data_IF_982740001335
#
_entry.id   IF_982740001335
#
_cell.length_a   1.000
_cell.length_b   1.000
_cell.length_c   1.000
_cell.angle_alpha   90.00
_cell.angle_beta   90.00
_cell.angle_gamma   90.00
#
_symmetry.space_group_name_H-M   'P 1'
#
loop_
_entity.id
_entity.type
_entity.pdbx_description
1 polymer ?
#
# COMPACT_ATOMS: atom_id res chain seq x y z
N UNK A 1 -19.22 8.20 -13.04
CA UNK A 1 -17.54 9.20 -12.74
C UNK A 1 -17.05 9.63 -11.85
N UNK A 2 -17.19 8.82 -10.45
CA UNK A 2 -17.04 9.28 -9.17
C UNK A 2 -15.75 8.23 -8.58
N UNK A 3 -15.40 7.46 -9.06
CA UNK A 3 -14.27 6.30 -8.67
C UNK A 3 -12.56 7.27 -8.70
N UNK A 4 -12.18 8.18 -8.89
CA UNK A 4 -11.15 8.81 -8.98
C UNK A 4 -10.71 9.81 -7.61
N UNK A 5 -11.74 10.25 -7.34
CA UNK A 5 -11.18 11.17 -5.78
C UNK A 5 -10.23 10.64 -4.81
N UNK A 6 -10.74 9.33 -4.44
CA UNK A 6 -9.77 8.83 -3.32
C UNK A 6 -8.51 8.73 -4.02
N UNK A 7 -8.47 8.08 -5.36
CA UNK A 7 -6.98 7.79 -5.92
C UNK A 7 -6.54 9.30 -6.13
N UNK A 8 -6.65 10.35 -6.35
CA UNK A 8 -6.21 11.44 -6.51
C UNK A 8 -5.33 12.07 -5.17
N UNK A 9 -6.33 11.86 -3.83
CA UNK A 9 -6.29 12.16 -2.59
C UNK A 9 -4.75 11.69 -2.34
N UNK A 10 -4.87 10.08 -2.21
CA UNK A 10 -3.82 9.14 -2.13
C UNK A 10 -2.54 9.99 -3.15
N UNK A 11 -2.89 9.82 -4.26
CA UNK A 11 -1.43 10.37 -5.30
C UNK A 11 -1.19 11.55 -4.44
N UNK A 12 -1.89 12.85 -4.31
CA UNK A 12 -1.33 13.86 -3.44
C UNK A 12 -0.25 13.08 -2.40
N UNK A 13 -0.66 12.63 -1.84
CA UNK A 13 -0.62 11.98 0.03
C UNK A 13 0.90 11.26 -0.55
N UNK A 14 0.85 10.53 -1.03
CA UNK A 14 2.18 9.52 -1.62
C UNK A 14 3.06 10.31 -2.24
N UNK A 15 3.26 11.43 -3.42
CA UNK A 15 3.76 12.11 -3.78
C UNK A 15 4.73 13.02 -2.24
N UNK A 16 4.13 13.36 -2.05
CA UNK A 16 4.61 13.90 -0.18
C UNK A 16 5.28 13.49 -0.02
N UNK A 17 5.23 12.55 0.56
CA UNK A 17 5.32 11.40 1.68
C UNK A 17 6.89 11.21 0.47
N UNK A 18 6.85 10.28 -0.35
CA UNK A 18 8.00 10.19 -1.12
C UNK A 18 9.06 11.02 -1.07
N UNK A 19 8.58 12.33 -1.73
CA UNK A 19 9.37 13.52 -1.50
C UNK A 19 10.53 13.66 -0.60
N UNK A 20 9.62 13.45 0.95
CA UNK A 20 10.23 13.73 2.19
C UNK A 20 11.19 12.55 2.40
N UNK A 21 10.74 11.56 1.97
CA UNK A 21 11.60 10.26 3.08
C UNK A 21 12.71 9.73 1.66
N UNK A 22 12.46 10.28 0.30
CA UNK A 22 13.81 10.45 0.02
C UNK A 22 14.14 11.91 -0.30
N UNK A 23 14.08 12.69 0.14
CA UNK A 23 15.44 13.96 1.17
C UNK A 23 15.88 12.88 2.42
N UNK A 24 15.66 12.21 3.11
CA UNK A 24 16.03 11.75 3.98
C UNK A 24 17.13 11.38 4.21
N UNK A 25 16.65 10.15 2.51
CA UNK A 25 17.67 8.78 2.35
C UNK A 25 18.78 9.95 1.76
N UNK A 26 19.12 11.17 0.63
CA UNK A 26 20.02 12.01 0.19
C UNK A 26 20.52 12.70 0.90
N UNK A 27 20.05 13.06 2.24
CA UNK A 27 20.79 13.26 3.38
C UNK A 27 21.97 12.52 4.22
N UNK A 28 21.49 11.07 4.53
CA UNK A 28 22.28 10.08 5.10
C UNK A 28 23.30 9.31 4.17
N UNK A 29 23.22 9.50 2.95
CA UNK A 29 23.98 9.34 1.75
C UNK A 29 25.30 9.95 1.95
N UNK A 30 24.84 11.61 1.71
CA UNK A 30 26.06 12.62 1.97
C UNK A 30 26.79 12.55 3.01
N UNK A 31 26.36 11.93 4.08
CA UNK A 31 27.22 12.01 5.35
C UNK A 31 27.77 10.65 5.60
N UNK A 32 27.43 10.00 4.99
CA UNK A 32 28.28 8.68 5.29
C UNK A 32 29.34 7.80 3.76
N UNK A 33 29.17 9.00 3.17
CA UNK A 33 30.01 8.83 1.70
C UNK A 33 29.15 7.66 0.98
N UNK A 34 28.26 6.88 1.28
CA UNK A 34 27.82 5.49 1.12
C UNK A 34 27.49 5.55 -0.48
N UNK A 35 27.88 4.79 -1.08
CA UNK A 35 27.17 4.33 -2.47
C UNK A 35 25.75 4.13 -2.61
N UNK A 36 25.42 4.47 -3.16
CA UNK A 36 23.43 4.54 -3.52
C UNK A 36 22.94 3.22 -3.75
N UNK A 37 23.81 2.04 -3.23
CA UNK A 37 23.16 0.95 -3.60
C UNK A 37 21.76 0.24 -2.63
N UNK A 38 21.35 1.13 -2.20
CA UNK A 38 19.96 0.46 -1.17
C UNK A 38 19.04 0.80 -2.02
N UNK A 39 19.05 1.36 -3.44
CA UNK A 39 17.56 1.52 -4.19
C UNK A 39 17.77 0.32 -5.70
N UNK A 40 16.70 -0.15 -5.62
CA UNK A 40 16.53 -0.76 -7.20
C UNK A 40 15.82 -0.17 -8.44
N UNK A 41 16.55 0.69 -8.60
CA UNK A 41 15.70 1.85 -9.74
C UNK A 41 14.76 0.45 -11.13
N UNK A 42 14.53 0.33 -10.71
CA UNK A 42 13.74 -0.50 -11.98
C UNK A 42 13.07 0.68 -13.30
N UNK A 43 12.29 0.10 -14.09
CA UNK A 43 11.84 0.73 -15.29
C UNK A 43 10.50 1.22 -15.04
N UNK A 44 9.53 0.18 -13.81
CA UNK A 44 8.58 0.54 -13.65
C UNK A 44 7.99 1.11 -12.00
N UNK A 45 9.70 1.18 -11.16
CA UNK A 45 9.53 1.85 -9.80
C UNK A 45 11.06 1.78 -9.21
N UNK A 46 10.78 2.53 -8.29
CA UNK A 46 12.08 2.92 -7.16
C UNK A 46 12.00 1.83 -6.26
N UNK A 47 12.53 0.75 -6.22
CA UNK A 47 12.22 -0.07 -4.94
C UNK A 47 13.22 0.16 -3.86
N UNK A 48 12.57 0.16 -2.81
CA UNK A 48 13.33 0.83 -1.54
C UNK A 48 12.52 -0.12 -0.18
N UNK A 49 13.92 -0.76 0.80
CA UNK A 49 13.02 -0.87 1.93
C UNK A 49 12.76 0.26 3.21
N UNK A 50 11.80 0.31 3.38
CA UNK A 50 11.27 1.58 3.56
C UNK A 50 9.95 0.83 5.22
N UNK A 51 10.13 1.49 5.97
CA UNK A 51 9.30 1.06 7.97
C UNK A 51 7.90 2.02 7.28
N UNK A 52 6.67 0.98 7.43
CA UNK A 52 5.52 1.92 6.61
C UNK A 52 4.38 1.32 8.04
N UNK A 53 3.07 2.63 7.55
CA UNK A 53 2.20 2.15 8.83
C UNK A 53 0.86 0.91 8.29
N UNK A 54 1.55 0.13 9.02
CA UNK A 54 0.22 -1.20 8.77
C UNK A 54 -1.48 -0.63 8.50
N UNK A 55 -1.64 -0.04 9.46
CA UNK A 55 -2.65 0.40 9.56
C UNK A 55 -3.36 1.52 8.60
N UNK A 56 -1.86 2.70 7.94
CA UNK A 56 -2.38 3.62 6.87
C UNK A 56 -2.37 3.04 5.63
N UNK A 57 -1.65 1.76 5.39
CA UNK A 57 -1.98 0.67 4.32
C UNK A 57 -3.55 0.34 4.63
N UNK A 58 -4.39 -0.26 5.29
CA UNK A 58 -5.31 -0.61 5.86
C UNK A 58 -6.39 0.19 5.36
N UNK A 59 -5.94 1.63 5.75
CA UNK A 59 -6.88 2.46 5.47
C UNK A 59 -7.02 2.71 4.08
N UNK A 60 -5.81 3.07 3.46
CA UNK A 60 -6.48 3.25 1.95
C UNK A 60 -6.74 2.30 1.47
N UNK A 61 -6.52 0.65 1.51
CA UNK A 61 -7.04 -0.42 0.91
C UNK A 61 -8.74 -0.05 1.08
N UNK A 62 -9.43 0.31 2.42
CA UNK A 62 -10.73 0.41 2.35
C UNK A 62 -11.23 1.53 1.75
N UNK A 63 -10.66 2.53 1.35
CA UNK A 63 -11.13 3.48 0.68
C UNK A 63 -11.06 2.97 -1.08
N UNK A 64 -10.48 2.19 -2.09
CA UNK A 64 -10.49 1.90 -3.00
C UNK A 64 -9.58 0.21 -2.80
N UNK A 65 -10.05 -0.42 -3.34
CA UNK A 65 -9.13 -1.63 -3.50
C UNK A 65 -7.99 -1.53 -4.60
N UNK A 66 -6.84 -1.66 -4.40
CA UNK A 66 -5.20 -1.48 -4.91
C UNK A 66 -4.61 -0.48 -4.36
N UNK A 67 -5.18 0.49 -3.37
CA UNK A 67 -4.96 1.77 -3.00
C UNK A 67 -3.67 1.33 -1.60
N UNK A 68 -3.78 0.10 -0.94
CA UNK A 68 -2.61 -0.01 -0.18
C UNK A 68 -1.52 -0.83 -1.02
N UNK A 69 -1.91 -1.67 -1.61
CA UNK A 69 -0.80 -2.19 -2.39
C UNK A 69 -0.18 -0.91 -3.22
N UNK A 70 -0.45 -0.12 -3.80
CA UNK A 70 0.49 1.28 -4.55
C UNK A 70 1.08 1.84 -3.46
N UNK A 71 0.40 1.88 -1.86
CA UNK A 71 1.00 2.30 -0.98
C UNK A 71 2.38 1.61 -0.71
N UNK A 72 2.96 0.31 -0.72
CA UNK A 72 3.53 -0.93 -0.52
C UNK A 72 4.84 -0.40 -1.75
N UNK A 73 4.02 0.15 -2.82
CA UNK A 73 5.20 0.60 -4.02
C UNK A 73 5.18 -1.11 -4.94
N UNK A 74 4.05 -1.59 -5.04
CA UNK A 74 3.97 -3.20 -5.54
C UNK A 74 2.82 -2.67 -6.89
N UNK A 75 3.40 -2.02 -7.77
CA UNK A 75 2.71 -1.14 -9.21
C UNK A 75 1.82 -2.36 -9.74
N UNK A 76 2.89 -3.82 -9.60
CA UNK A 76 2.01 -4.09 -10.85
C UNK A 76 0.80 -5.25 -10.23
N UNK A 77 1.48 -5.15 -8.97
CA UNK A 77 0.01 -5.85 -8.26
C UNK A 77 -1.08 -5.02 -8.16
N UNK A 78 -0.63 -3.53 -7.89
CA UNK A 78 -2.08 -2.43 -7.87
C UNK A 78 -2.56 -2.50 -8.97
N UNK A 79 -2.03 -2.30 -9.93
CA UNK A 79 -2.51 -2.07 -11.84
C UNK A 79 -3.62 -2.94 -11.57
N UNK A 80 -2.80 -4.56 -11.47
CA UNK A 80 -3.82 -6.01 -11.51
C UNK A 80 -5.27 -5.53 -11.14
N UNK A 81 -4.91 -5.72 -9.41
CA UNK A 81 -6.36 -4.88 -8.54
C UNK A 81 -6.63 -3.97 -8.86
N UNK A 82 -6.41 -2.93 -9.37
CA UNK A 82 -7.18 -1.79 -9.96
C UNK A 82 -8.33 -2.07 -10.76
N UNK A 83 -7.42 -2.33 -12.03
CA UNK A 83 -8.31 -3.05 -13.47
C UNK A 83 -9.21 -3.66 -12.74
N UNK A 84 -9.12 -5.41 -11.97
CA UNK A 84 -10.00 -5.64 -11.84
C UNK A 84 -11.15 -5.38 -10.49
N UNK A 85 -10.97 -4.47 -10.14
CA UNK A 85 -11.54 -3.78 -8.87
C UNK A 85 -13.18 -2.91 -10.44
N UNK A 86 -12.36 -2.23 -11.52
CA UNK A 86 -12.83 -1.97 -11.92
C UNK A 86 -14.15 -2.79 -13.33
N UNK A 87 -13.63 -3.92 -13.21
CA UNK A 87 -14.53 -4.30 -13.91
C UNK A 87 -15.39 -5.10 -13.48
N UNK A 88 -15.12 -5.48 -12.40
CA UNK A 88 -16.30 -5.94 -10.99
C UNK A 88 -17.32 -4.96 -11.11
N UNK A 89 -17.20 -3.73 -10.78
CA UNK A 89 -17.33 -2.60 -10.26
C UNK A 89 -18.63 -2.05 -11.64
N UNK A 90 -17.89 -2.47 -13.15
CA UNK A 90 -18.52 -1.78 -14.27
C UNK A 90 -20.04 -3.14 -14.43
N UNK A 91 -19.43 -4.02 -14.53
CA UNK A 91 -20.48 -5.32 -14.44
C UNK A 91 -21.43 -5.39 -13.84
N UNK A 92 -21.22 -5.19 -12.43
CA UNK A 92 -21.66 -5.11 -11.64
C UNK A 92 -23.30 -4.05 -11.36
N UNK A 93 -22.98 -3.21 -12.11
CA UNK A 93 -23.51 -1.84 -12.07
C UNK A 93 -24.39 -1.50 -11.16
N UNK A 94 -22.97 -1.48 -10.10
CA UNK A 94 -23.20 -0.88 -8.66
C UNK A 94 -23.55 0.32 -8.47
N UNK A 95 -22.52 1.36 -9.11
CA UNK A 95 -22.32 2.63 -9.18
C UNK A 95 -24.02 3.31 -9.09
N UNK A 96 -24.46 2.96 -10.67
CA UNK A 96 -26.03 2.91 -11.21
C UNK A 96 -27.14 2.49 -10.05
N UNK A 97 -26.75 1.46 -9.42
CA UNK A 97 -27.45 0.92 -7.89
C UNK A 97 -27.54 1.88 -6.75
N UNK A 98 -26.20 1.83 -6.65
CA UNK A 98 -26.04 2.49 -5.27
C UNK A 98 -26.80 4.39 -5.63
N UNK A 99 -26.94 4.84 -6.64
CA UNK A 99 -27.63 5.78 -7.02
C UNK A 99 -29.15 6.12 -6.87
N UNK A 100 -29.60 4.82 -7.08
CA UNK A 100 -30.93 4.51 -6.97
C UNK A 100 -31.40 3.96 -5.73
N UNK A 101 -30.83 3.37 -4.68
CA UNK A 101 -30.52 3.49 -3.73
C UNK A 101 -30.63 4.76 -2.51
N UNK A 102 -29.70 5.66 -3.02
CA UNK A 102 -29.65 6.71 -2.28
C UNK A 102 -30.76 7.50 -2.51
N UNK A 103 -31.61 7.53 -4.04
CA UNK A 103 -32.66 8.37 -4.15
C UNK A 103 -34.17 7.81 -3.39
N UNK A 104 -33.61 6.48 -2.95
CA UNK A 104 -34.46 5.37 -2.16
C UNK A 104 -35.53 4.24 -2.77
N UNK A 105 -34.94 4.23 -4.04
CA UNK A 105 -35.87 3.50 -4.98
C UNK A 105 -35.20 2.35 -5.18
N UNK A 106 -35.58 1.64 -3.83
CA UNK A 106 -34.55 0.00 -3.77
C UNK A 106 -34.97 -1.12 -4.65
N UNK A 107 -36.78 -0.91 -5.28
CA UNK A 107 -36.73 -1.75 -6.35
C UNK A 107 -36.27 -1.42 -7.21
N UNK A 108 -36.15 0.22 -7.85
CA UNK A 108 -34.94 0.08 -9.22
C UNK A 108 -33.62 -0.15 -9.03
N UNK A 109 -33.13 -0.33 -7.80
CA UNK A 109 -31.16 -0.28 -7.39
C UNK A 109 -31.50 -2.13 -7.57
N UNK A 110 -32.21 -2.66 -7.14
CA UNK A 110 -32.23 -3.98 -7.12
C UNK A 110 -32.74 -4.58 -8.95
N UNK A 111 -33.37 -3.56 -8.92
CA UNK A 111 -33.43 -4.45 -10.70
C UNK A 111 -32.27 -4.34 -11.81
N UNK A 112 -31.31 -3.32 -11.76
CA UNK A 112 -30.78 -2.75 -12.28
C UNK A 112 -29.04 -3.33 -12.08
N UNK A 113 -29.22 -3.66 -10.73
CA UNK A 113 -27.80 -4.51 -9.93
C UNK A 113 -27.60 -5.90 -10.83
N UNK A 114 -26.24 -5.97 -11.58
CA UNK A 114 -26.06 -7.73 -11.31
C UNK A 114 -25.83 -8.43 -10.38
N UNK A 115 -26.27 -9.07 -9.45
CA UNK A 115 -26.53 -10.09 -8.20
C UNK A 115 -24.27 -11.07 -8.79
N UNK A 116 -24.58 -11.82 -9.78
CA UNK A 116 -23.56 -12.74 -9.81
C UNK A 116 -22.19 -11.64 -9.71
N UNK A 117 -22.09 -10.48 -10.20
CA UNK A 117 -20.88 -9.48 -10.12
C UNK A 117 -20.40 -8.99 -9.21
N UNK A 118 -22.07 -8.78 -8.50
CA UNK A 118 -21.68 -8.04 -6.91
C UNK A 118 -20.92 -8.82 -5.70
N UNK A 119 -20.88 -9.84 -6.06
CA UNK A 119 -21.10 -10.93 -5.27
C UNK A 119 -19.24 -11.34 -5.28
N UNK A 120 -18.89 -11.11 -5.96
CA UNK A 120 -17.24 -10.94 -6.03
C UNK A 120 -16.57 -10.15 -4.97
N UNK A 121 -17.13 -9.07 -5.10
CA UNK A 121 -17.19 -7.70 -4.77
C UNK A 121 -16.60 -8.21 -3.15
N UNK A 122 -17.27 -8.36 -2.25
CA UNK A 122 -16.83 -8.46 -0.56
C UNK A 122 -15.48 -9.45 -0.42
N UNK A 123 -15.34 -10.36 -1.19
CA UNK A 123 -14.37 -11.64 -0.59
C UNK A 123 -13.02 -10.68 -1.57
N UNK A 124 -12.89 -10.21 -2.52
CA UNK A 124 -11.91 -9.27 -2.81
C UNK A 124 -11.71 -8.10 -2.49
N UNK A 125 -12.50 -7.61 -1.58
CA UNK A 125 -12.04 -6.35 -1.03
C UNK A 125 -11.46 -6.51 0.17
N UNK A 126 -11.86 -7.54 0.83
CA UNK A 126 -11.22 -7.85 2.47
C UNK A 126 -10.38 -8.54 1.70
N UNK A 127 -10.02 -9.20 0.87
CA UNK A 127 -8.36 -9.98 0.70
C UNK A 127 -7.64 -8.48 -0.45
N UNK A 128 -7.72 -7.79 -0.67
CA UNK A 128 -7.28 -6.41 -0.80
C UNK A 128 -6.60 -5.51 0.29
N UNK A 129 -7.47 -5.53 1.51
CA UNK A 129 -7.23 -4.85 2.55
C UNK A 129 -6.08 -5.80 3.48
N UNK A 130 -6.69 -7.20 3.79
CA UNK A 130 -5.28 -8.04 4.26
C UNK A 130 -4.38 -7.86 3.73
N UNK A 131 -4.22 -8.15 2.46
CA UNK A 131 -2.64 -8.36 1.86
C UNK A 131 -2.07 -7.18 2.34
N UNK A 132 -2.73 -5.90 1.81
CA UNK A 132 -1.95 -4.77 2.15
C UNK A 132 -1.15 -4.99 3.84
N UNK A 133 -1.88 -4.73 4.53
CA UNK A 133 -2.07 -5.02 5.77
C UNK A 133 -0.77 -5.84 6.39
N UNK A 134 -0.87 -6.99 5.80
CA UNK A 134 0.24 -7.90 6.11
C UNK A 134 1.51 -8.20 5.38
N UNK A 135 1.37 -7.36 4.02
CA UNK A 135 2.90 -7.73 3.46
C UNK A 135 2.88 -6.08 4.01
N UNK A 136 2.88 -4.87 4.69
CA UNK A 136 3.18 -4.15 5.24
C UNK A 136 4.51 -4.28 6.41
N UNK A 137 2.98 -5.54 7.18
CA UNK A 137 3.44 -5.95 8.48
C UNK A 137 5.42 -6.68 8.07
N UNK A 138 4.93 -7.46 7.34
CA UNK A 138 6.49 -8.44 6.82
C UNK A 138 7.60 -7.30 6.27
N UNK A 139 7.25 -6.81 5.29
CA UNK A 139 8.19 -5.65 5.40
C UNK A 139 8.61 -4.93 5.94
N UNK A 140 8.12 -4.49 6.87
CA UNK A 140 8.71 -3.47 8.54
C UNK A 140 9.33 -4.72 9.11
N UNK A 141 9.20 -5.74 9.41
CA UNK A 141 10.24 -6.98 9.72
C UNK A 141 11.45 -7.07 9.38
N UNK A 142 11.14 -7.23 8.00
CA UNK A 142 12.80 -7.02 7.29
C UNK A 142 13.54 -5.75 7.19
N UNK A 143 12.57 -4.79 7.31
CA UNK A 143 13.19 -3.59 7.49
C UNK A 143 14.08 -3.55 8.94
N UNK A 144 13.57 -3.55 10.02
CA UNK A 144 14.31 -3.74 11.42
C UNK A 144 15.25 -5.04 11.16
N UNK A 145 15.41 -5.81 10.62
CA UNK A 145 16.62 -7.12 10.51
C UNK A 145 17.77 -6.19 9.81
N UNK A 146 17.37 -5.80 8.85
CA UNK A 146 18.37 -4.87 7.99
C UNK A 146 18.78 -4.10 8.07
N UNK A 147 18.50 -2.96 9.02
CA UNK A 147 18.92 -1.78 10.16
C UNK A 147 19.42 -2.28 11.73
N UNK A 148 19.20 -3.25 11.64
CA UNK A 148 19.41 -3.79 12.82
C UNK A 148 21.30 -4.53 12.73
N UNK A 149 20.97 -5.68 11.59
CA UNK A 149 22.25 -6.28 11.42
C UNK A 149 23.57 -4.98 11.08
N UNK A 150 22.67 -3.93 10.14
CA UNK A 150 24.12 -2.99 9.91
C UNK A 150 24.31 -1.91 10.67
N UNK A 151 23.85 -1.88 11.62
CA UNK A 151 23.98 -1.04 13.10
C UNK A 151 25.28 -2.10 13.88
N UNK A 152 24.95 -3.48 13.84
CA UNK A 152 26.34 -4.53 14.60
C UNK A 152 27.24 -4.42 14.07
N UNK A 153 27.12 -4.65 12.23
CA UNK A 153 28.62 -4.49 11.44
C UNK A 153 29.21 -3.10 11.58
N UNK A 154 28.39 -1.93 11.30
CA UNK A 154 29.06 -0.70 11.59
C UNK A 154 29.53 0.21 12.87
N UNK A 155 28.84 -0.10 13.86
CA UNK A 155 29.24 0.59 15.20
C UNK A 155 28.79 -0.59 16.31
N UNK A 156 29.03 -1.99 16.50
CA UNK A 156 29.06 -2.63 17.60
C UNK A 156 30.49 -2.58 18.15
N UNK A 157 30.85 -2.10 19.02
CA UNK A 157 32.38 -2.70 19.33
C UNK A 157 32.93 -3.60 19.75
N UNK A 158 34.35 -3.54 19.61
CA UNK A 158 34.94 -4.99 19.06
C UNK A 158 35.29 -5.90 20.40
N UNK A 159 34.01 -6.60 20.51
CA UNK A 159 34.23 -7.31 22.07
C UNK A 159 33.10 -6.94 23.18
N UNK A 160 32.11 -6.75 22.82
CA UNK A 160 30.93 -6.55 23.54
C UNK A 160 29.64 -6.61 22.33
N UNK A 161 29.00 -7.89 22.32
CA UNK A 161 27.76 -8.02 21.91
C UNK A 161 26.78 -7.30 22.70
N UNK A 162 25.57 -6.08 21.94
CA UNK A 162 24.88 -5.84 22.76
C UNK A 162 23.67 -6.81 21.80
N UNK A 163 23.50 -8.06 22.68
CA UNK A 163 22.43 -8.33 22.58
C UNK A 163 20.76 -8.04 22.67
N UNK A 164 20.24 -6.93 21.57
CA UNK A 164 18.69 -6.14 21.14
C UNK A 164 18.41 -7.41 21.41
N UNK A 165 17.35 -8.04 22.19
CA UNK A 165 16.44 -8.98 22.13
C UNK A 165 15.90 -9.37 23.45
N UNK A 166 15.73 -8.85 24.75
CA UNK A 166 15.40 -9.53 25.76
C UNK A 166 14.39 -7.94 26.14
N UNK A 167 13.08 -8.22 25.48
CA UNK A 167 12.27 -7.49 26.07
C UNK A 167 11.22 -8.38 26.53
N UNK A 168 11.62 -8.62 28.27
CA UNK A 168 10.51 -8.66 29.43
C UNK A 168 9.20 -8.11 29.42
#
# INVERSE_FOLDING_TARGET
>A
MSLYIPVYLFAIYDSYRTAVDLNKVTLLAQRENGRFNEFTIGALEINYLDKRSPWVAAVWSMGIPSVGQLYLHRIVLAVFILVSTIVIMWHSNFILALHYLILGDVSKSSSVLDAQWLMYFPSYYFFTIYDAYTNTVENNKLFNDVQKKYLEENYQPVGHLITTGDKT
#
